data_IF_211852674983
#
_entry.id   IF_211852674983
#
_cell.length_a   1.000
_cell.length_b   1.000
_cell.length_c   1.000
_cell.angle_alpha   90.00
_cell.angle_beta   90.00
_cell.angle_gamma   90.00
#
_symmetry.space_group_name_H-M   'P 1'
#
loop_
_entity.id
_entity.type
_entity.pdbx_description
1 polymer ?
#
# COMPACT_ATOMS: atom_id res chain seq x y z
N UNK A 1 -0.95 -3.18 9.37
CA UNK A 1 -0.09 -1.94 9.23
C UNK A 1 1.34 -2.54 9.95
N UNK A 2 2.04 -2.68 11.29
CA UNK A 2 3.10 -3.07 11.65
C UNK A 2 3.93 -3.73 10.85
N UNK A 3 3.10 -4.85 10.59
CA UNK A 3 3.52 -6.02 9.42
C UNK A 3 4.49 -5.38 8.38
N UNK A 4 3.35 -5.18 7.65
CA UNK A 4 3.43 -3.76 6.09
C UNK A 4 4.67 -2.78 6.39
N UNK A 5 4.86 -2.40 6.78
CA UNK A 5 5.73 -1.47 7.42
C UNK A 5 7.10 -2.06 7.74
N UNK A 6 7.52 -2.96 8.38
CA UNK A 6 8.41 -4.17 8.64
C UNK A 6 9.01 -4.76 7.28
N UNK A 7 7.95 -5.22 6.62
CA UNK A 7 8.43 -5.64 5.56
C UNK A 7 8.75 -5.13 4.35
N UNK A 8 8.04 -3.57 4.01
CA UNK A 8 8.27 -2.46 3.48
C UNK A 8 9.79 -1.83 3.41
N UNK A 9 9.74 -1.59 4.64
CA UNK A 9 11.26 -0.93 5.45
C UNK A 9 12.12 -1.84 5.76
N UNK A 10 12.24 -3.10 5.65
CA UNK A 10 13.45 -4.11 5.60
C UNK A 10 13.89 -4.32 3.90
N UNK A 11 12.70 -3.78 3.03
CA UNK A 11 13.53 -3.75 1.77
C UNK A 11 14.26 -3.13 1.40
N UNK A 12 14.96 -2.02 1.78
CA UNK A 12 15.96 -1.18 1.73
C UNK A 12 17.73 -1.91 2.34
N UNK A 13 17.13 -2.69 3.37
CA UNK A 13 18.22 -3.36 3.51
C UNK A 13 18.22 -4.74 2.60
N UNK A 14 17.54 -5.07 2.32
CA UNK A 14 17.62 -6.20 0.97
C UNK A 14 18.31 -5.73 -0.13
N UNK A 15 17.67 -4.17 -0.91
CA UNK A 15 18.37 -4.11 -1.92
C UNK A 15 19.72 -3.29 -1.78
N UNK A 16 19.98 -3.30 -0.66
CA UNK A 16 21.28 -2.55 -0.22
C UNK A 16 22.27 -3.57 -0.41
N UNK A 17 22.10 -5.02 0.10
CA UNK A 17 22.65 -5.76 0.06
C UNK A 17 22.75 -6.88 -1.34
N UNK A 18 21.49 -6.41 -2.52
CA UNK A 18 21.49 -7.15 -3.79
C UNK A 18 22.57 -5.92 -4.45
N UNK A 19 22.44 -4.96 -3.90
CA UNK A 19 23.35 -3.77 -5.03
C UNK A 19 24.95 -3.73 -4.86
N UNK A 20 25.16 -4.29 -3.61
CA UNK A 20 26.49 -4.33 -2.94
C UNK A 20 26.79 -6.03 -3.45
N UNK A 21 26.20 -6.94 -3.43
CA UNK A 21 26.81 -8.46 -4.92
C UNK A 21 26.76 -8.36 -5.89
N UNK A 22 26.52 -7.01 -6.97
CA UNK A 22 26.24 -6.92 -8.11
C UNK A 22 25.10 -6.91 -9.09
N UNK A 23 24.14 -6.97 -8.42
CA UNK A 23 23.02 -6.47 -9.18
C UNK A 23 22.57 -4.98 -9.61
N UNK A 24 22.24 -5.20 -10.64
CA UNK A 24 21.68 -3.95 -11.33
C UNK A 24 20.52 -3.22 -10.69
N UNK A 25 20.35 -1.83 -10.63
CA UNK A 25 18.99 -2.01 -10.20
C UNK A 25 17.88 -2.24 -11.32
N UNK A 26 18.00 -2.23 -12.09
CA UNK A 26 16.73 -2.45 -13.14
C UNK A 26 16.28 -4.57 -13.18
N UNK A 27 17.86 -4.87 -12.89
CA UNK A 27 17.82 -6.47 -12.34
C UNK A 27 16.79 -7.08 -11.59
N UNK A 28 17.29 -6.30 -10.28
CA UNK A 28 16.77 -6.01 -8.77
C UNK A 28 14.96 -5.99 -8.78
N UNK A 29 14.61 -5.16 -9.68
CA UNK A 29 13.34 -4.47 -9.77
C UNK A 29 12.71 -5.58 -11.07
N UNK A 30 13.05 -5.83 -11.90
CA UNK A 30 12.38 -7.07 -12.64
C UNK A 30 12.29 -8.14 -11.60
N UNK A 31 13.33 -8.86 -11.31
CA UNK A 31 13.44 -9.85 -10.42
C UNK A 31 12.71 -10.31 -9.21
N UNK A 32 12.13 -8.28 -8.63
CA UNK A 32 11.30 -8.90 -7.65
C UNK A 32 10.13 -8.59 -7.77
N UNK A 33 9.43 -7.61 -8.86
CA UNK A 33 8.25 -7.71 -9.48
C UNK A 33 7.81 -9.19 -9.92
N UNK A 34 8.98 -9.91 -10.57
CA UNK A 34 8.70 -10.78 -11.77
C UNK A 34 8.27 -12.34 -10.10
N UNK A 35 8.82 -12.15 -9.44
CA UNK A 35 8.62 -12.90 -7.68
C UNK A 35 7.58 -12.66 -7.46
N UNK A 36 7.55 -11.48 -7.32
CA UNK A 36 6.29 -10.78 -6.32
C UNK A 36 4.75 -11.43 -6.82
N UNK A 37 4.86 -11.25 -8.42
CA UNK A 37 4.01 -11.73 -8.96
C UNK A 37 3.95 -12.87 -9.30
N UNK A 38 4.53 -13.93 -9.22
CA UNK A 38 4.95 -15.32 -9.35
C UNK A 38 4.40 -15.80 -7.83
N UNK A 39 4.48 -15.64 -6.79
CA UNK A 39 4.20 -16.02 -5.33
C UNK A 39 2.71 -15.62 -5.33
N UNK A 40 2.18 -14.33 -5.92
CA UNK A 40 0.60 -13.49 -5.83
C UNK A 40 -0.07 -14.61 -6.46
N UNK A 41 0.30 -15.31 -7.85
CA UNK A 41 -0.25 -16.17 -8.82
C UNK A 41 -0.48 -17.14 -8.04
N UNK A 42 0.60 -17.85 -8.03
CA UNK A 42 0.38 -19.12 -7.01
C UNK A 42 -0.63 -19.25 -5.98
N UNK A 43 -0.50 -18.35 -4.65
CA UNK A 43 -1.24 -18.08 -3.58
C UNK A 43 -2.46 -17.88 -4.13
N UNK A 44 -2.78 -17.19 -5.79
CA UNK A 44 -4.02 -16.78 -5.97
C UNK A 44 -4.68 -18.15 -6.23
N UNK A 45 -4.17 -18.69 -7.11
CA UNK A 45 -4.38 -20.19 -7.51
C UNK A 45 -4.75 -20.99 -6.75
N UNK A 46 -3.83 -21.22 -5.53
CA UNK A 46 -4.24 -22.10 -4.29
C UNK A 46 -5.17 -21.93 -3.62
N UNK A 47 -5.86 -20.81 -3.54
CA UNK A 47 -7.00 -20.01 -2.55
C UNK A 47 -8.24 -20.04 -3.93
N UNK A 48 -8.11 -20.96 -4.75
CA UNK A 48 -9.05 -21.40 -5.97
C UNK A 48 -10.07 -19.65 -6.63
N UNK A 49 -9.00 -18.99 -6.56
CA UNK A 49 -9.30 -17.57 -6.63
C UNK A 49 -8.81 -17.13 -8.02
N UNK A 50 -9.85 -17.10 -8.96
CA UNK A 50 -9.49 -16.83 -10.51
C UNK A 50 -8.93 -15.15 -10.59
N UNK A 51 -8.02 -15.37 -11.68
CA UNK A 51 -7.88 -13.68 -11.77
C UNK A 51 -8.76 -13.07 -12.71
N UNK A 52 -9.25 -11.63 -12.56
CA UNK A 52 -10.27 -10.85 -12.97
C UNK A 52 -10.67 -11.11 -14.48
N UNK A 53 -11.15 -11.69 -15.16
CA UNK A 53 -11.76 -11.88 -16.54
C UNK A 53 -12.15 -10.70 -17.22
N UNK A 54 -12.69 -10.10 -16.64
CA UNK A 54 -13.31 -8.36 -16.83
C UNK A 54 -12.39 -7.41 -17.02
N UNK A 55 -12.36 -7.02 -19.00
CA UNK A 55 -11.85 -6.10 -19.12
C UNK A 55 -11.90 -4.75 -18.61
N UNK A 56 -12.97 -3.95 -17.95
CA UNK A 56 -12.61 -3.10 -16.81
C UNK A 56 -12.05 -3.00 -16.03
N UNK A 57 -11.82 -3.85 -15.25
CA UNK A 57 -10.95 -4.54 -14.22
C UNK A 57 -9.38 -4.07 -14.44
N UNK A 58 -9.29 -5.01 -15.71
CA UNK A 58 -7.73 -4.62 -15.98
C UNK A 58 -7.68 -3.55 -16.91
N UNK A 59 -8.42 -2.37 -17.16
CA UNK A 59 -8.15 -1.20 -17.61
C UNK A 59 -8.42 -0.30 -16.10
N UNK A 60 -8.85 -0.48 -15.32
CA UNK A 60 -8.71 0.46 -13.98
C UNK A 60 -7.46 -0.40 -13.07
N UNK A 61 -6.91 -1.60 -13.52
CA UNK A 61 -5.50 -1.83 -13.02
C UNK A 61 -4.83 -1.20 -14.13
N UNK A 62 -4.70 -0.70 -15.08
CA UNK A 62 -4.07 0.04 -15.67
C UNK A 62 -3.29 1.45 -15.25
N UNK A 63 -4.79 1.41 -14.69
CA UNK A 63 -4.88 3.39 -14.52
C UNK A 63 -4.12 3.44 -13.19
N UNK A 64 -4.43 2.33 -12.32
CA UNK A 64 -3.76 2.26 -10.45
C UNK A 64 -2.28 1.89 -11.06
N UNK A 65 -1.52 1.62 -12.26
CA UNK A 65 -0.09 0.85 -12.08
C UNK A 65 0.47 2.37 -12.39
N UNK A 66 -0.42 2.95 -13.51
CA UNK A 66 -0.07 4.30 -13.90
C UNK A 66 0.07 5.52 -13.00
N UNK A 67 -0.96 5.37 -12.06
CA UNK A 67 -0.74 6.43 -10.86
C UNK A 67 0.12 6.02 -9.33
N UNK A 68 0.14 4.77 -9.88
CA UNK A 68 1.26 3.99 -8.34
C UNK A 68 2.24 3.54 -9.05
N UNK A 69 3.26 3.71 -10.47
CA UNK A 69 4.38 3.70 -10.87
C UNK A 69 4.68 4.28 -11.30
N UNK A 70 4.09 4.84 -12.59
CA UNK A 70 4.50 5.33 -13.66
C UNK A 70 4.91 6.62 -13.63
N UNK A 71 3.70 7.22 -13.26
CA UNK A 71 3.79 8.48 -12.56
C UNK A 71 4.49 9.07 -11.54
N UNK A 72 4.70 8.47 -10.32
CA UNK A 72 5.51 8.71 -9.63
C UNK A 72 7.00 8.70 -9.75
N UNK A 73 7.69 7.15 -10.52
CA UNK A 73 8.77 6.94 -11.10
C UNK A 73 9.56 8.06 -12.20
N UNK A 74 8.50 8.71 -12.74
CA UNK A 74 9.10 9.34 -13.77
C UNK A 74 9.13 10.68 -12.65
N UNK A 75 8.43 11.48 -11.76
CA UNK A 75 8.04 12.45 -11.25
C UNK A 75 9.46 12.34 -10.73
N UNK A 76 9.67 11.02 -9.92
CA UNK A 76 10.71 11.10 -8.79
C UNK A 76 12.12 11.52 -9.49
N UNK A 77 12.16 10.53 -10.48
CA UNK A 77 13.43 10.49 -11.61
C UNK A 77 13.75 12.10 -11.56
N UNK A 78 12.91 12.89 -12.24
CA UNK A 78 12.59 14.35 -12.43
C UNK A 78 13.60 15.40 -11.47
N UNK A 79 12.21 14.75 -10.44
CA UNK A 79 12.82 15.26 -8.55
C UNK A 79 13.80 15.16 -8.41
N UNK A 80 14.60 14.19 -8.08
CA UNK A 80 16.09 13.49 -7.68
C UNK A 80 16.75 14.06 -8.61
N UNK A 81 16.91 15.04 -10.20
CA UNK A 81 18.22 15.36 -10.29
C UNK A 81 18.22 16.45 -9.80
N UNK A 82 17.34 17.48 -9.34
CA UNK A 82 17.84 18.59 -8.47
C UNK A 82 17.45 19.28 -7.41
N UNK A 83 17.07 17.37 -6.55
CA UNK A 83 16.63 17.83 -5.40
C UNK A 83 17.33 16.36 -4.02
N UNK A 84 18.16 17.14 -3.18
CA UNK A 84 18.57 15.73 -2.39
C UNK A 84 17.51 14.78 -2.01
N UNK A 85 17.67 13.27 -1.96
CA UNK A 85 17.05 12.21 -1.85
C UNK A 85 16.57 12.49 -0.17
N UNK A 86 17.20 12.96 0.73
CA UNK A 86 16.71 13.74 2.39
C UNK A 86 15.37 14.26 1.50
N UNK A 87 15.14 15.85 1.25
CA UNK A 87 14.16 15.96 0.46
C UNK A 87 13.30 15.37 0.28
N UNK A 88 13.36 14.68 -0.78
CA UNK A 88 12.99 13.88 -1.59
C UNK A 88 11.58 12.60 -0.51
N UNK A 89 12.04 12.36 0.24
CA UNK A 89 11.96 11.37 1.21
C UNK A 89 11.09 12.36 2.29
N UNK A 90 10.51 13.60 3.00
CA UNK A 90 9.94 14.52 3.35
C UNK A 90 8.86 15.22 2.47
N UNK A 91 9.15 15.14 1.19
CA UNK A 91 8.30 15.62 0.34
C UNK A 91 7.38 14.23 -0.09
N UNK A 92 7.76 13.06 -0.04
CA UNK A 92 7.16 11.92 -0.46
C UNK A 92 6.24 11.44 1.17
N UNK A 93 6.45 11.94 1.96
CA UNK A 93 5.87 11.49 3.64
C UNK A 93 4.74 12.99 3.38
N UNK A 94 4.89 13.46 2.77
CA UNK A 94 3.29 14.36 2.24
C UNK A 94 2.34 13.63 1.95
N UNK A 95 2.16 12.46 1.29
CA UNK A 95 1.40 11.56 0.83
C UNK A 95 0.37 11.31 1.66
N UNK A 96 0.26 11.04 2.95
CA UNK A 96 -0.73 10.29 3.86
C UNK A 96 -1.49 11.73 3.79
N UNK A 97 -1.13 13.09 4.45
CA UNK A 97 -1.26 14.39 3.84
C UNK A 97 -2.27 14.59 2.82
N UNK A 98 -1.75 14.16 1.55
CA UNK A 98 -2.50 13.94 0.36
C UNK A 98 -4.11 13.12 -0.03
N UNK A 99 -3.89 12.16 1.01
CA UNK A 99 -4.59 10.90 0.47
C UNK A 99 -5.79 11.57 1.82
N UNK A 100 -5.14 12.19 3.15
CA UNK A 100 -6.47 12.33 3.74
C UNK A 100 -7.29 14.09 2.97
N UNK A 101 -6.58 14.62 2.26
CA UNK A 101 -6.87 15.78 1.56
C UNK A 101 -8.14 15.10 0.66
N UNK A 102 -7.68 14.30 -0.60
CA UNK A 102 -8.39 13.41 -1.05
C UNK A 102 -9.65 13.08 -0.81
N UNK A 103 -9.59 11.95 0.49
CA UNK A 103 -10.24 11.28 1.05
C UNK A 103 -11.36 12.25 1.69
N UNK A 104 -11.12 13.20 2.17
CA UNK A 104 -12.43 14.49 2.75
C UNK A 104 -12.97 14.79 1.05
N UNK A 105 -12.35 15.17 0.39
CA UNK A 105 -12.92 15.79 -0.90
C UNK A 105 -14.12 14.65 -2.09
N UNK A 106 -13.38 13.34 -1.39
CA UNK A 106 -14.14 12.44 -2.04
C UNK A 106 -15.32 11.87 -0.89
N UNK A 107 -15.43 12.37 0.18
CA UNK A 107 -16.45 11.87 0.89
C UNK A 107 -16.26 10.49 1.66
N UNK A 108 -14.77 9.76 1.93
CA UNK A 108 -14.64 8.71 2.24
C UNK A 108 -14.14 8.77 3.53
N UNK A 109 -13.80 10.00 3.90
CA UNK A 109 -13.45 10.38 5.14
C UNK A 109 -14.00 11.14 6.17
N UNK A 110 -15.12 10.93 6.31
CA UNK A 110 -16.04 11.46 7.09
C UNK A 110 -16.02 11.32 7.96
N UNK A 111 -15.87 12.68 9.39
CA UNK A 111 -16.20 12.42 10.65
C UNK A 111 -14.81 12.28 11.36
N UNK A 112 -13.48 13.14 10.47
CA UNK A 112 -12.24 12.53 11.23
C UNK A 112 -11.89 13.35 12.79
N UNK A 113 -11.78 12.31 13.56
CA UNK A 113 -11.34 12.56 15.29
C UNK A 113 -10.08 13.28 15.31
N UNK A 114 -9.86 14.73 16.32
CA UNK A 114 -9.16 15.35 16.51
C UNK A 114 -7.72 15.07 16.73
N UNK A 115 -7.95 13.67 17.13
CA UNK A 115 -6.72 12.50 17.10
C UNK A 115 -6.25 11.66 16.22
N UNK A 116 -6.91 11.67 14.91
CA UNK A 116 -6.39 11.26 13.61
C UNK A 116 -5.59 12.37 13.23
N UNK A 117 -5.96 13.68 12.76
CA UNK A 117 -5.35 14.67 12.84
C UNK A 117 -3.82 15.16 13.14
N UNK A 118 -4.08 15.28 13.72
CA UNK A 118 -3.38 15.21 15.09
C UNK A 118 -1.90 14.54 14.93
N UNK A 119 -2.44 13.09 14.75
CA UNK A 119 -1.24 11.96 14.35
C UNK A 119 -0.91 11.97 13.43
N UNK A 120 -1.47 12.39 12.34
CA UNK A 120 -0.92 12.59 10.69
C UNK A 120 0.10 13.53 10.96
N UNK A 121 0.33 15.33 11.22
CA UNK A 121 0.90 16.04 11.63
C UNK A 121 1.70 15.33 12.26
N UNK A 122 2.10 15.00 13.42
CA UNK A 122 2.93 14.17 13.96
C UNK A 122 4.16 13.16 13.17
N UNK A 123 3.08 12.32 12.93
CA UNK A 123 3.87 11.57 11.76
C UNK A 123 4.91 12.51 10.78
N UNK A 124 4.23 13.71 9.99
CA UNK A 124 4.60 13.95 9.20
C UNK A 124 5.93 15.14 9.50
N UNK A 125 5.93 15.89 11.03
CA UNK A 125 6.59 16.23 11.69
C UNK A 125 8.08 15.47 12.33
N UNK A 126 7.59 14.12 12.45
CA UNK A 126 9.04 13.47 12.94
C UNK A 126 9.27 12.69 11.72
N UNK A 127 8.76 12.89 10.42
CA UNK A 127 9.95 12.64 9.16
C UNK A 127 10.44 13.82 8.69
N UNK A 128 10.48 15.22 8.74
CA UNK A 128 10.94 16.54 8.70
C UNK A 128 11.67 16.30 10.07
N UNK A 129 11.91 15.82 11.00
CA UNK A 129 13.05 15.71 11.94
C UNK A 129 14.06 14.80 11.73
N UNK A 130 13.79 13.43 11.18
CA UNK A 130 14.60 12.23 10.55
C UNK A 130 15.18 12.99 9.89
N UNK A 131 14.68 13.91 8.43
CA UNK A 131 15.50 13.99 6.89
C UNK A 131 16.21 15.28 7.38
N UNK A 132 16.07 16.03 8.12
CA UNK A 132 16.38 17.67 8.22
C UNK A 132 16.15 18.46 7.04
N UNK A 133 15.23 18.47 6.42
CA UNK A 133 15.68 19.62 4.85
C UNK A 133 15.81 20.91 4.97
N UNK A 134 15.73 21.56 6.06
CA UNK A 134 16.12 22.99 6.61
C UNK A 134 17.54 23.06 6.53
N UNK A 135 18.56 21.77 6.52
CA UNK A 135 20.07 21.79 6.79
C UNK A 135 20.68 22.04 5.25
N UNK A 136 19.09 21.87 4.18
CA UNK A 136 19.54 21.61 2.58
C UNK A 136 19.09 22.59 2.17
N UNK A 137 19.78 23.28 0.93
CA UNK A 137 19.30 24.15 -0.16
C UNK A 137 18.35 23.73 -1.39
N UNK A 138 17.35 24.13 -1.51
CA UNK A 138 16.49 23.74 -3.07
C UNK A 138 15.31 23.64 -2.72
N UNK A 139 14.54 24.08 -1.52
CA UNK A 139 13.04 23.26 -1.06
C UNK A 139 12.26 24.26 -2.49
N UNK A 140 12.13 25.22 -3.16
CA UNK A 140 11.40 25.69 -4.11
C UNK A 140 12.34 25.19 -5.69
N UNK A 141 11.95 24.12 -5.84
CA UNK A 141 12.58 23.65 -7.28
C UNK A 141 11.65 23.47 -7.98
N UNK A 142 11.58 23.23 -9.21
CA UNK A 142 10.73 21.99 -9.87
C UNK A 142 10.61 20.73 -9.85
N UNK A 143 12.21 20.04 -9.49
CA UNK A 143 11.99 19.26 -8.46
C UNK A 143 11.26 18.98 -7.49
N UNK A 144 11.41 19.69 -6.62
CA UNK A 144 10.17 19.54 -5.41
C UNK A 144 8.69 19.55 -5.83
N UNK A 145 8.54 20.35 -6.83
CA UNK A 145 7.05 20.10 -7.56
C UNK A 145 6.95 19.26 -7.99
N UNK A 146 7.67 18.17 -9.04
CA UNK A 146 7.86 17.31 -9.06
C UNK A 146 7.56 15.95 -7.77
N UNK A 147 8.14 15.77 -6.90
CA UNK A 147 8.33 15.34 -5.91
C UNK A 147 6.68 15.45 -5.61
N UNK A 148 6.35 16.54 -4.98
CA UNK A 148 4.84 16.45 -4.88
C UNK A 148 4.10 16.04 -5.57
N UNK A 149 4.03 15.99 -6.72
CA UNK A 149 3.25 15.83 -7.36
C UNK A 149 2.98 14.55 -7.59
N UNK A 150 4.48 13.65 -7.50
CA UNK A 150 4.56 12.01 -7.22
C UNK A 150 3.66 11.82 -5.95
N UNK A 151 3.66 12.53 -4.77
CA UNK A 151 3.47 12.20 -3.56
C UNK A 151 1.69 11.77 -3.84
N UNK A 152 1.11 13.24 -4.52
CA UNK A 152 -0.20 13.33 -4.77
C UNK A 152 -0.70 12.28 -5.39
N UNK A 153 0.18 11.61 -6.49
CA UNK A 153 -0.62 10.83 -7.45
C UNK A 153 -0.20 9.22 -6.47
N UNK A 154 0.27 9.13 -6.17
CA UNK A 154 0.50 7.59 -5.18
C UNK A 154 -0.73 8.16 -4.09
N UNK A 155 -1.48 9.26 -3.61
CA UNK A 155 -2.67 9.64 -2.81
C UNK A 155 -4.06 9.36 -3.63
N UNK A 156 -3.83 9.74 -4.67
CA UNK A 156 -4.48 9.48 -5.92
C UNK A 156 -4.83 7.87 -6.29
N UNK A 157 -3.57 7.34 -6.40
CA UNK A 157 -3.97 5.81 -6.77
C UNK A 157 -4.03 5.48 -5.77
N UNK A 158 -4.00 5.30 -4.19
CA UNK A 158 -4.86 4.90 -3.07
C UNK A 158 -6.00 5.16 -2.93
N UNK A 159 -6.66 6.13 -3.18
CA UNK A 159 -7.84 6.51 -3.22
C UNK A 159 -8.96 6.00 -4.37
N UNK A 160 -8.18 6.07 -5.57
CA UNK A 160 -8.81 5.02 -6.57
C UNK A 160 -8.91 3.45 -6.35
N UNK A 161 -7.55 3.08 -6.00
CA UNK A 161 -7.61 1.41 -5.58
C UNK A 161 -8.74 1.07 -4.65
N UNK A 162 -8.69 2.23 -3.46
CA UNK A 162 -10.13 2.00 -2.21
C UNK A 162 -11.61 1.92 -3.20
N UNK A 163 -11.60 2.61 -4.40
CA UNK A 163 -13.05 2.95 -5.02
C UNK A 163 -13.12 2.12 -5.91
N UNK A 164 -11.98 1.59 -6.53
CA UNK A 164 -12.81 0.56 -8.12
C UNK A 164 -11.84 -0.32 -7.79
N UNK A 165 -10.99 -1.12 -6.80
CA UNK A 165 -10.39 -2.28 -6.28
C UNK A 165 -10.74 -3.28 -5.55
N UNK A 166 -11.04 -2.48 -4.62
CA UNK A 166 -11.53 -2.91 -3.47
C UNK A 166 -12.88 -3.28 -3.35
N UNK A 167 -13.58 -4.58 -3.80
CA UNK A 167 -15.13 -4.99 -3.50
C UNK A 167 -15.10 -5.57 -5.26
N UNK A 168 -14.40 -5.63 -6.14
CA UNK A 168 -14.26 -5.81 -7.41
C UNK A 168 -14.16 -7.58 -7.77
N UNK A 169 -13.14 -8.05 -6.79
CA UNK A 169 -12.90 -8.96 -6.86
C UNK A 169 -12.19 -9.37 -5.27
N UNK A 170 -11.71 -10.57 -5.40
CA UNK A 170 -10.99 -10.99 -3.72
C UNK A 170 -9.14 -10.68 -4.09
N UNK A 171 -8.85 -10.13 -3.01
CA UNK A 171 -7.64 -8.85 -2.48
C UNK A 171 -6.77 -9.67 -3.28
N UNK A 172 -6.62 -11.03 -3.45
CA UNK A 172 -5.40 -11.95 -3.96
C UNK A 172 -5.47 -11.72 -5.44
N UNK A 173 -6.42 -12.15 -6.34
CA UNK A 173 -6.37 -11.90 -7.51
C UNK A 173 -6.42 -10.41 -8.06
N UNK A 174 -6.07 -9.22 -7.20
CA UNK A 174 -6.56 -8.14 -7.87
C UNK A 174 -5.15 -7.19 -7.72
N UNK A 175 -4.30 -8.18 -6.16
CA UNK A 175 -3.09 -7.92 -6.07
C UNK A 175 -1.68 -8.68 -7.17
N UNK A 176 -2.74 -9.73 -7.66
CA UNK A 176 -1.95 -10.37 -8.48
C UNK A 176 -1.69 -9.85 -9.70
N UNK A 177 -2.88 -9.31 -10.14
CA UNK A 177 -2.88 -8.95 -11.20
C UNK A 177 -2.36 -7.25 -11.57
N UNK A 178 -2.11 -6.57 -10.26
CA UNK A 178 -1.86 -5.35 -10.42
C UNK A 178 -0.07 -6.07 -10.09
N UNK A 179 0.08 -6.89 -10.21
CA UNK A 179 1.93 -6.99 -9.82
C UNK A 179 2.63 -7.56 -11.33
N UNK A 180 1.44 -8.80 -11.72
CA UNK A 180 1.34 -8.61 -13.16
C UNK A 180 1.46 -7.25 -14.09
N UNK A 181 0.90 -6.65 -14.31
CA UNK A 181 1.29 -5.30 -15.26
C UNK A 181 1.77 -4.11 -15.10
N UNK A 182 2.68 -4.59 -13.12
CA UNK A 182 4.04 -4.04 -12.89
C UNK A 182 5.05 -4.55 -13.31
N UNK A 183 5.02 -6.41 -13.47
CA UNK A 183 6.17 -6.79 -13.77
C UNK A 183 6.11 -6.52 -15.69
N UNK A 184 5.49 -6.20 -16.26
CA UNK A 184 4.84 -5.70 -17.35
C UNK A 184 5.68 -5.02 -17.99
N UNK A 185 5.56 -3.73 -17.18
CA UNK A 185 6.32 -2.53 -16.86
C UNK A 185 7.48 -2.60 -17.25
N UNK A 186 8.00 -3.09 -15.72
CA UNK A 186 9.51 -3.19 -15.73
C UNK A 186 10.30 -3.94 -16.49
N UNK A 187 9.18 -4.96 -17.79
CA UNK A 187 10.43 -5.73 -18.55
C UNK A 187 10.71 -4.76 -19.59
N UNK A 188 10.28 -3.71 -20.10
CA UNK A 188 10.36 -3.09 -20.49
C UNK A 188 11.82 -2.32 -20.48
N UNK A 189 12.06 -2.26 -18.98
CA UNK A 189 14.04 -2.16 -18.50
C UNK A 189 14.63 -3.11 -18.47
N UNK A 190 14.18 -4.16 -19.22
CA UNK A 190 15.62 -5.36 -19.33
C UNK A 190 16.62 -4.81 -20.45
N UNK A 191 16.69 -3.72 -21.43
CA UNK A 191 17.85 -3.79 -21.99
C UNK A 191 18.87 -3.02 -21.11
N UNK A 192 18.29 -2.61 -20.23
CA UNK A 192 19.30 -1.52 -19.07
C UNK A 192 19.67 -3.00 -17.83
N UNK A 193 19.28 -4.02 -17.71
CA UNK A 193 20.17 -4.96 -17.04
C UNK A 193 20.91 -5.74 -16.84
N UNK A 194 21.67 -5.47 -18.21
CA UNK A 194 22.82 -5.66 -18.41
C UNK A 194 23.52 -7.08 -17.75
N UNK A 195 24.40 -7.88 -17.54
CA UNK A 195 24.86 -8.92 -17.89
C UNK A 195 24.80 -9.70 -16.29
N UNK A 196 24.00 -10.78 -15.96
CA UNK A 196 24.26 -11.07 -13.92
C UNK A 196 25.49 -11.52 -13.64
N UNK A 197 25.51 -10.83 -12.54
CA UNK A 197 26.92 -11.00 -12.26
C UNK A 197 26.83 -10.62 -10.59
N UNK A 198 26.06 -12.04 -9.57
CA UNK A 198 25.90 -12.13 -8.61
C UNK A 198 26.12 -13.50 -8.35
N UNK A 199 26.12 -13.22 -6.49
CA UNK A 199 26.52 -14.39 -6.07
C UNK A 199 25.09 -14.92 -4.98
N UNK A 200 25.72 -15.97 -4.65
CA UNK A 200 24.52 -16.68 -3.74
C UNK A 200 24.02 -15.44 -2.41
N UNK A 201 24.37 -14.50 -2.17
CA UNK A 201 23.65 -13.78 -1.14
C UNK A 201 23.13 -12.53 -1.95
N UNK A 202 23.34 -11.91 -2.84
CA UNK A 202 22.41 -11.30 -3.74
C UNK A 202 21.35 -11.55 -3.82
N UNK A 203 21.19 -12.94 -4.81
CA UNK A 203 20.58 -14.11 -5.54
C UNK A 203 19.17 -14.41 -3.75
N UNK A 204 19.78 -14.25 -2.56
CA UNK A 204 18.81 -14.37 -1.39
C UNK A 204 18.42 -13.45 -1.26
N UNK A 205 19.07 -11.84 -1.04
CA UNK A 205 18.67 -10.62 -1.02
C UNK A 205 16.88 -10.35 -1.75
N UNK A 206 17.66 -10.48 -3.29
CA UNK A 206 16.89 -10.24 -4.38
C UNK A 206 15.29 -11.14 -3.96
N UNK A 207 15.38 -12.69 -3.49
CA UNK A 207 14.33 -13.34 -3.74
C UNK A 207 13.34 -12.75 -2.52
N UNK A 208 14.11 -12.89 -1.31
CA UNK A 208 13.48 -12.23 -0.36
C UNK A 208 12.42 -10.67 -0.28
N UNK A 209 13.27 -10.07 -1.18
CA UNK A 209 13.13 -8.77 -1.74
C UNK A 209 11.54 -9.32 -2.64
N UNK A 210 11.86 -9.78 -3.31
CA UNK A 210 10.58 -9.96 -4.07
C UNK A 210 9.16 -10.63 -3.56
N UNK A 211 9.54 -11.69 -2.69
CA UNK A 211 8.55 -12.77 -2.12
C UNK A 211 7.93 -12.07 -1.10
N UNK A 212 8.77 -11.11 0.30
CA UNK A 212 8.30 -10.45 1.14
C UNK A 212 8.15 -9.33 0.99
N UNK A 213 8.88 -8.41 0.51
CA UNK A 213 8.98 -7.52 0.05
C UNK A 213 7.96 -6.28 -0.87
N UNK A 214 7.49 -7.58 -1.95
CA UNK A 214 6.58 -7.57 -2.60
C UNK A 214 5.59 -8.05 -3.12
N UNK A 215 5.47 -9.39 -3.21
CA UNK A 215 4.38 -10.11 -3.08
C UNK A 215 3.65 -10.01 -1.72
N UNK A 216 4.08 -10.15 -0.69
CA UNK A 216 3.44 -10.20 0.59
C UNK A 216 2.64 -9.01 0.79
N UNK A 217 3.50 -7.86 0.77
CA UNK A 217 3.08 -6.56 1.10
C UNK A 217 1.87 -5.70 0.35
N UNK A 218 2.04 -6.26 -1.37
CA UNK A 218 1.37 -5.81 -2.27
C UNK A 218 -0.31 -6.14 -1.56
N UNK A 219 -0.25 -7.57 -1.31
CA UNK A 219 -1.71 -8.40 -0.69
C UNK A 219 -1.93 -7.70 0.80
N UNK A 220 -1.13 -7.37 1.43
CA UNK A 220 -1.24 -6.59 2.76
C UNK A 220 -1.80 -5.00 2.94
N UNK A 221 -0.94 -4.54 2.03
CA UNK A 221 -1.16 -3.38 1.08
C UNK A 221 -2.75 -3.20 0.63
N UNK A 222 -3.31 -3.70 -0.29
CA UNK A 222 -4.78 -3.97 -0.70
C UNK A 222 -5.92 -4.40 0.72
N UNK A 223 -5.26 -5.05 1.14
CA UNK A 223 -6.10 -5.74 3.05
C UNK A 223 -6.01 -4.31 3.53
N UNK A 224 -4.88 -3.28 3.61
CA UNK A 224 -5.07 -2.53 4.74
C UNK A 224 -5.71 -1.00 4.50
N UNK A 225 -5.71 -1.02 2.72
CA UNK A 225 -6.67 -0.17 2.53
C UNK A 225 -7.96 -0.63 2.33
N UNK A 226 -8.48 -2.00 1.88
CA UNK A 226 -9.85 -2.34 2.39
C UNK A 226 -10.46 -2.25 4.02
N UNK A 227 -9.92 -2.64 4.90
CA UNK A 227 -10.13 -2.89 6.10
C UNK A 227 -9.97 -1.12 6.73
N UNK A 228 -8.64 -0.55 6.73
CA UNK A 228 -8.44 1.05 7.60
C UNK A 228 -8.65 2.12 6.98
N UNK A 229 -9.14 1.63 5.26
CA UNK A 229 -9.02 2.87 4.31
C UNK A 229 -7.35 3.40 3.63
N UNK A 230 -7.71 4.47 2.66
CA UNK A 230 -6.91 4.95 1.71
C UNK A 230 -5.27 5.64 2.65
N UNK A 231 -5.81 6.61 3.09
CA UNK A 231 -5.08 7.57 4.24
C UNK A 231 -4.93 7.14 5.38
N UNK A 232 -4.86 5.14 6.03
CA UNK A 232 -4.51 4.24 6.96
C UNK A 232 -3.42 3.64 5.94
N UNK A 233 -3.53 3.32 5.09
CA UNK A 233 -2.65 2.41 4.36
C UNK A 233 -1.47 3.43 3.74
N UNK A 234 -1.47 4.59 3.03
CA UNK A 234 -0.62 5.87 2.87
C UNK A 234 0.51 6.01 4.30
N UNK A 235 0.04 6.09 5.60
CA UNK A 235 0.55 6.35 7.09
C UNK A 235 1.86 5.63 7.02
N UNK A 236 1.53 4.67 6.27
CA UNK A 236 2.67 3.56 6.33
C UNK A 236 3.66 4.14 5.80
N UNK A 237 3.97 4.60 4.87
CA UNK A 237 5.09 5.32 4.43
C UNK A 237 6.20 6.35 5.53
N UNK A 238 5.27 6.73 6.93
CA UNK A 238 5.78 7.48 7.39
C UNK A 238 6.70 6.44 8.67
N UNK A 239 6.25 4.90 8.64
CA UNK A 239 7.40 4.55 9.29
C UNK A 239 8.46 3.47 8.76
N UNK A 240 8.46 3.81 7.23
CA UNK A 240 9.57 3.14 6.50
C UNK A 240 10.93 3.58 6.67
N UNK A 241 11.39 4.90 7.28
CA UNK A 241 12.28 5.34 7.25
C UNK A 241 12.90 4.96 8.89
N UNK A 242 11.85 4.83 9.66
CA UNK A 242 11.71 4.25 11.36
C UNK A 242 12.28 2.92 11.14
N UNK A 243 11.96 1.63 10.29
CA UNK A 243 12.04 0.85 9.83
C UNK A 243 13.44 0.36 9.42
N UNK A 244 13.54 1.25 8.20
CA UNK A 244 15.32 1.46 7.30
C UNK A 244 16.05 1.63 8.54
N UNK A 245 16.10 2.75 9.38
CA UNK A 245 17.38 3.34 10.23
C UNK A 245 17.70 2.16 10.78
N UNK A 246 16.47 2.12 11.77
CA UNK A 246 16.25 0.71 12.57
C UNK A 246 17.07 -0.48 12.30
N UNK A 247 16.69 -0.71 11.15
CA UNK A 247 17.62 -1.91 10.55
C UNK A 247 19.62 -1.64 10.22
N UNK A 248 19.19 -0.60 9.46
CA UNK A 248 20.71 0.15 9.25
C UNK A 248 21.68 -0.16 10.39
N UNK A 249 21.11 0.53 11.51
CA UNK A 249 21.59 0.94 12.80
C UNK A 249 22.06 -0.64 13.47
N UNK A 250 20.89 -1.43 13.49
CA UNK A 250 21.16 -3.25 14.08
C UNK A 250 22.22 -3.95 13.29
N UNK A 251 22.35 -3.88 12.28
CA UNK A 251 22.85 -4.87 11.45
C UNK A 251 23.94 -4.40 10.41
N UNK A 252 24.19 -3.16 10.30
CA UNK A 252 25.26 -2.67 9.75
C UNK A 252 26.01 -1.72 10.84
N UNK A 253 25.77 -1.84 12.02
CA UNK A 253 25.88 -0.77 12.89
C UNK A 253 26.20 0.81 12.32
N UNK A 254 25.30 1.19 11.68
CA UNK A 254 25.75 2.73 11.59
C UNK A 254 25.41 3.41 12.35
N UNK A 255 26.18 4.44 12.18
CA UNK A 255 25.77 5.90 13.91
C UNK A 255 24.34 6.51 13.70
N UNK A 256 23.29 6.64 14.59
CA UNK A 256 22.45 6.84 14.58
C UNK A 256 22.31 8.15 15.15
N UNK A 257 22.23 9.24 14.61
CA UNK A 257 21.81 10.50 15.25
C UNK A 257 21.04 10.95 16.45
N UNK A 258 21.29 11.48 17.48
CA UNK A 258 20.19 11.61 18.26
C UNK A 258 18.75 12.24 17.62
N UNK A 259 19.15 12.96 16.76
CA UNK A 259 18.10 13.42 15.52
C UNK A 259 16.91 12.61 15.46
N UNK A 260 17.54 11.86 14.64
CA UNK A 260 17.24 10.54 13.82
C UNK A 260 16.51 9.51 15.11
N UNK A 261 16.86 9.60 16.09
CA UNK A 261 16.25 8.76 17.16
C UNK A 261 15.05 9.17 17.64
N UNK A 262 15.17 10.43 17.83
CA UNK A 262 14.13 11.37 18.28
C UNK A 262 12.57 11.67 17.28
N UNK A 263 13.12 11.76 15.96
CA UNK A 263 12.39 11.75 14.55
C UNK A 263 11.52 10.14 14.70
N UNK A 264 12.38 9.20 14.56
CA UNK A 264 11.87 8.09 14.93
C UNK A 264 10.56 7.74 15.94
N UNK A 265 10.84 8.84 17.37
CA UNK A 265 10.03 8.34 18.73
C UNK A 265 8.53 9.26 17.99
N UNK A 266 8.75 10.60 17.34
CA UNK A 266 7.85 11.14 17.27
C UNK A 266 6.67 10.35 15.86
N UNK A 267 7.25 10.32 14.96
CA UNK A 267 6.92 9.14 14.24
C UNK A 267 5.98 8.17 14.12
N UNK A 268 6.14 7.35 15.42
CA UNK A 268 6.05 6.36 16.03
C UNK A 268 4.59 6.76 17.11
N UNK A 269 4.84 7.90 17.95
CA UNK A 269 3.54 8.70 18.32
C UNK A 269 2.80 8.94 17.23
N UNK A 270 2.82 9.68 16.47
CA UNK A 270 2.23 9.95 15.33
C UNK A 270 1.44 8.94 14.65
N UNK A 271 1.94 8.31 13.98
CA UNK A 271 1.01 7.01 13.57
C UNK A 271 0.04 6.43 14.90
N UNK A 272 0.44 6.32 15.68
CA UNK A 272 0.01 5.40 16.45
C UNK A 272 -1.74 6.08 16.86
N UNK A 273 -1.37 7.90 16.81
CA UNK A 273 -2.97 8.70 16.77
C UNK A 273 -3.63 8.57 15.79
N UNK A 274 -2.76 8.86 14.78
CA UNK A 274 -3.35 8.38 13.04
C UNK A 274 -4.18 7.40 13.00
N UNK A 275 -4.17 6.42 13.96
CA UNK A 275 -4.99 5.05 14.10
C UNK A 275 -6.64 5.60 13.94
N UNK A 276 -7.67 4.74 13.04
CA UNK A 276 -9.18 4.61 13.09
C UNK A 276 -9.03 3.79 14.29
N UNK A 277 -9.86 4.11 15.49
CA UNK A 277 -10.61 3.16 16.56
C UNK A 277 -11.37 1.37 15.72
N UNK A 278 -10.56 0.78 16.24
CA UNK A 278 -11.11 -0.52 15.81
C UNK A 278 -12.67 -0.37 15.47
N UNK A 279 -13.39 -0.37 14.42
CA UNK A 279 -14.99 -1.00 14.58
C UNK A 279 -15.22 -2.25 14.59
N UNK A 280 -16.10 -2.48 16.09
CA UNK A 280 -16.47 -3.96 16.44
C UNK A 280 -16.98 -4.92 14.95
N UNK A 281 -16.34 -5.83 14.31
CA UNK A 281 -16.23 -6.53 12.90
C UNK A 281 -17.71 -6.91 13.35
N UNK A 282 -19.03 -6.36 12.74
CA UNK A 282 -19.93 -7.38 12.71
C UNK A 282 -20.18 -8.73 12.47
N UNK A 283 -20.04 -9.97 13.12
CA UNK A 283 -20.27 -11.46 12.98
C UNK A 283 -21.29 -11.40 11.68
N UNK A 284 -21.16 -11.96 10.24
CA UNK A 284 -21.51 -11.81 9.19
C UNK A 284 -23.15 -12.39 9.67
N UNK A 285 -24.25 -12.82 9.41
CA UNK A 285 -25.15 -13.33 9.40
C UNK A 285 -24.70 -14.61 8.71
N UNK A 286 -24.21 -15.76 9.52
CA UNK A 286 -24.23 -17.13 8.60
C UNK A 286 -25.60 -17.36 7.75
N UNK A 287 -25.84 -17.65 6.55
CA UNK A 287 -26.59 -18.12 5.54
C UNK A 287 -27.00 -19.55 7.21
N UNK A 288 -28.68 -19.35 7.35
CA UNK A 288 -28.73 -20.54 7.76
C UNK A 288 -29.19 -21.68 6.73
N UNK A 289 -28.34 -22.70 6.22
CA UNK A 289 -28.55 -23.65 5.27
C UNK A 289 -29.17 -24.77 6.04
N UNK A 290 -30.53 -24.67 6.53
CA UNK A 290 -31.42 -26.08 6.34
C UNK A 290 -33.20 -25.98 5.70
N UNK A 291 -32.84 -25.80 4.74
CA UNK A 291 -33.72 -26.78 4.22
C UNK A 291 -34.24 -27.92 4.01
N UNK A 292 -36.35 -27.90 4.28
CA UNK A 292 -36.19 -28.97 4.31
C UNK A 292 -37.94 -29.16 4.50
N UNK A 293 -38.77 -29.19 3.27
CA UNK A 293 -39.89 -29.28 3.17
C UNK A 293 -40.75 -30.43 3.83
N UNK A 294 -41.52 -30.22 4.49
CA UNK A 294 -42.88 -31.09 5.74
C UNK A 294 -44.10 -30.37 4.46
N UNK A 295 -44.84 -31.23 4.06
CA UNK A 295 -46.30 -31.04 3.59
C UNK A 295 -47.50 -30.83 5.00
N UNK A 296 -47.82 -30.04 4.83
CA UNK A 296 -49.62 -29.30 5.84
C UNK A 296 -50.27 -30.36 5.04
N UNK A 297 -51.03 -30.77 6.16
CA UNK A 297 -52.16 -31.61 5.75
C UNK A 297 -53.13 -30.92 5.72
N UNK A 298 -54.28 -31.30 4.77
CA UNK A 298 -55.23 -30.57 4.54
C UNK A 298 -56.45 -30.48 5.38
N UNK A 299 -56.55 -28.83 5.62
CA UNK A 299 -58.06 -28.96 6.47
C UNK A 299 -58.73 -27.53 5.91
N UNK A 300 -59.67 -29.00 5.15
CA UNK A 300 -61.21 -28.45 4.79
C UNK A 300 -61.40 -26.76 4.72
N UNK A 301 -61.62 -26.14 3.80
CA UNK A 301 -62.85 -25.59 3.72
C UNK A 301 -63.95 -24.86 4.54
N UNK A 302 -64.82 -23.82 3.80
CA UNK A 302 -65.71 -23.19 4.71
C UNK A 302 -65.40 -22.69 5.92
N UNK A 303 -65.36 -21.30 6.16
CA UNK A 303 -66.10 -20.55 7.26
C UNK A 303 -66.23 -18.86 6.90
N UNK A 304 -66.87 -17.95 6.69
CA UNK A 304 -67.24 -16.88 7.13
C UNK A 304 -65.82 -15.68 6.56
N UNK A 305 -66.35 -14.81 5.02
CA UNK A 305 -67.68 -13.89 4.65
C UNK A 305 -68.54 -13.17 6.30
N UNK A 306 -68.26 -11.86 6.22
CA UNK A 306 -69.76 -10.93 7.27
C UNK A 306 -68.53 -10.67 8.67
N UNK A 307 -68.05 -10.07 8.71
CA UNK A 307 -67.73 -8.35 9.61
C UNK A 307 -67.54 -7.73 9.13
N UNK A 308 -68.47 -6.88 8.29
CA UNK A 308 -69.68 -5.60 8.22
C UNK A 308 -68.54 -4.77 9.26
N UNK A 309 -68.11 -3.58 8.77
CA UNK A 309 -68.73 -1.98 8.65
C UNK A 309 -69.48 -1.81 9.83
N UNK A 310 -69.14 -0.55 10.11
CA UNK A 310 -69.75 0.02 11.22
C UNK A 310 -69.40 0.16 13.20
N UNK A 311 -68.77 1.39 13.36
CA UNK A 311 -68.53 1.90 14.37
C UNK A 311 -67.67 3.23 14.43
#
# INVERSE_FOLDING_TARGET
MAALALLWGSGFLWIKLALNHGLSPAQITITRCALGTAVLLLLARSAGQRLPRDRGTWGHLVVAALFCNAVPFALFSVGEQTVDSGVAGVLNATTPLWSLLIGIALGTDRGLGRLRLTGLFLGFAGTLLIFAPWHRSGLLTWGALALLGAAASYAVAFAYMARTLTGRGAPLAVSAAQLLTATAWTTLALPAAGPVRTDATGLLAVTALGVLGTGVTFYLNYRLIADEGPTSAATVGYLLPVVSVGMGAVVLGEDVGWRVLAGMGVVLVGVAFSRPRPRPRHPYPFPSTHGGSAPSPPQSRCALVLKRRTG
#
